data_IF_932228465681
#
_entry.id   IF_932228465681
#
_cell.length_a   1.000
_cell.length_b   1.000
_cell.length_c   1.000
_cell.angle_alpha   90.00
_cell.angle_beta   90.00
_cell.angle_gamma   90.00
#
_symmetry.space_group_name_H-M   'P 1'
#
loop_
_entity.id
_entity.type
_entity.pdbx_description
1 polymer ?
#
# COMPACT_ATOMS: atom_id res chain seq x y z
N UNK A 1 16.45 -33.25 -4.00
CA UNK A 1 15.61 -31.81 -4.89
C UNK A 1 16.32 -31.44 -6.04
N UNK A 2 15.11 -31.25 -7.10
CA UNK A 2 15.43 -31.07 -7.98
C UNK A 2 15.77 -29.50 -8.08
N UNK A 3 16.61 -28.94 -8.71
CA UNK A 3 17.22 -27.67 -8.64
C UNK A 3 15.89 -27.39 -9.39
N UNK A 4 15.20 -26.00 -8.83
CA UNK A 4 14.84 -25.44 -10.24
C UNK A 4 15.63 -23.99 -10.51
N UNK A 5 15.52 -24.05 -11.94
CA UNK A 5 16.03 -23.26 -12.71
C UNK A 5 15.69 -21.96 -12.89
N UNK A 6 15.87 -21.28 -13.37
CA UNK A 6 15.53 -19.62 -13.59
C UNK A 6 14.12 -20.09 -14.19
N UNK A 7 14.05 -20.41 -15.53
CA UNK A 7 13.20 -21.22 -16.70
C UNK A 7 12.05 -21.60 -15.71
N UNK A 8 12.14 -22.90 -15.39
CA UNK A 8 11.30 -23.32 -14.78
C UNK A 8 10.44 -22.39 -13.41
N UNK A 9 11.01 -21.60 -13.08
CA UNK A 9 10.43 -20.93 -11.79
C UNK A 9 9.72 -19.76 -12.74
N UNK A 10 9.94 -18.94 -13.82
CA UNK A 10 9.64 -18.09 -14.67
C UNK A 10 7.80 -18.72 -15.04
N UNK A 11 8.23 -20.11 -15.76
CA UNK A 11 7.03 -20.51 -16.19
C UNK A 11 5.89 -21.07 -14.92
N UNK A 12 6.15 -21.45 -13.81
CA UNK A 12 5.68 -21.86 -12.80
C UNK A 12 4.77 -20.69 -12.01
N UNK A 13 5.27 -19.10 -12.47
CA UNK A 13 4.47 -17.95 -12.03
C UNK A 13 4.53 -17.52 -13.27
N UNK A 14 4.21 -18.22 -14.33
CA UNK A 14 3.84 -17.69 -15.64
C UNK A 14 4.20 -15.83 -16.22
N UNK A 15 5.50 -15.71 -15.66
CA UNK A 15 6.18 -14.24 -15.65
C UNK A 15 6.14 -13.57 -16.99
N UNK A 16 5.84 -14.46 -17.79
CA UNK A 16 6.08 -13.99 -19.56
C UNK A 16 4.31 -13.77 -20.08
N UNK A 17 3.37 -13.65 -19.30
CA UNK A 17 2.29 -13.60 -19.25
C UNK A 17 1.41 -12.24 -18.90
N UNK A 18 0.83 -11.47 -19.45
CA UNK A 18 0.04 -10.72 -18.87
C UNK A 18 -0.97 -10.97 -17.79
N UNK A 19 -0.75 -10.41 -16.76
CA UNK A 19 -2.16 -10.82 -15.76
C UNK A 19 -3.23 -9.92 -16.05
N UNK A 20 -4.37 -10.78 -16.57
CA UNK A 20 -5.76 -9.98 -16.68
C UNK A 20 -6.76 -10.43 -15.95
N UNK A 21 -6.75 -9.80 -14.71
CA UNK A 21 -8.27 -9.52 -13.82
C UNK A 21 -9.07 -10.13 -14.79
N UNK A 22 -10.43 -11.08 -13.47
CA UNK A 22 -11.17 -10.92 -13.99
C UNK A 22 -12.16 -10.46 -13.55
N UNK A 23 -12.60 -9.37 -14.02
CA UNK A 23 -13.58 -8.21 -13.55
C UNK A 23 -14.56 -8.66 -12.92
N UNK A 24 -15.50 -8.41 -12.03
CA UNK A 24 -16.74 -7.95 -11.16
C UNK A 24 -17.51 -6.77 -12.21
N UNK A 25 -18.10 -7.65 -12.80
CA UNK A 25 -19.12 -6.86 -13.51
C UNK A 25 -20.53 -6.35 -12.76
N UNK A 26 -20.73 -4.96 -13.32
CA UNK A 26 -21.98 -4.21 -12.78
C UNK A 26 -21.85 -3.58 -11.70
N UNK A 27 -20.44 -3.26 -10.93
CA UNK A 27 -20.16 -2.85 -9.79
C UNK A 27 -19.52 -1.24 -9.90
N UNK A 28 -19.99 -0.10 -9.26
CA UNK A 28 -19.18 1.01 -9.32
C UNK A 28 -17.92 0.91 -8.22
N UNK A 29 -17.35 1.77 -8.82
CA UNK A 29 -16.09 1.88 -7.49
C UNK A 29 -16.42 1.92 -6.18
N UNK A 30 -17.38 2.80 -5.78
CA UNK A 30 -17.71 3.06 -4.26
C UNK A 30 -18.11 1.48 -4.03
N UNK A 31 -18.82 0.88 -4.92
CA UNK A 31 -19.89 -0.48 -4.42
C UNK A 31 -18.53 -1.49 -4.05
N UNK A 32 -17.47 -1.56 -5.21
CA UNK A 32 -15.80 -2.53 -4.99
C UNK A 32 -15.43 -1.75 -3.37
N UNK A 33 -15.32 -0.84 -3.17
CA UNK A 33 -14.71 0.02 -2.13
C UNK A 33 -15.37 -0.54 -0.93
N UNK A 34 -16.61 -0.34 -1.04
CA UNK A 34 -17.58 -1.02 0.39
C UNK A 34 -17.31 -2.38 0.58
N UNK A 35 -17.40 -3.01 -0.97
CA UNK A 35 -17.37 -4.78 -0.71
C UNK A 35 -16.36 -5.07 -0.23
N UNK A 36 -14.48 -4.38 -0.47
CA UNK A 36 -13.60 -4.99 0.05
C UNK A 36 -13.75 -4.47 1.67
N UNK A 37 -13.97 -3.23 2.13
CA UNK A 37 -13.84 -2.90 3.20
C UNK A 37 -14.82 -3.66 4.33
N UNK A 38 -15.74 -4.24 3.98
CA UNK A 38 -16.63 -5.30 4.65
C UNK A 38 -16.48 -6.64 4.82
N UNK A 39 -15.38 -6.93 4.65
CA UNK A 39 -14.01 -7.95 4.54
C UNK A 39 -13.15 -8.00 5.61
N UNK A 40 -12.53 -6.42 5.36
CA UNK A 40 -11.88 -6.11 6.51
C UNK A 40 -12.30 -5.43 7.79
N UNK A 41 -13.93 -5.51 7.44
CA UNK A 41 -14.79 -4.93 9.49
C UNK A 41 -14.35 -5.76 10.84
N UNK A 42 -14.33 -6.88 10.25
CA UNK A 42 -13.16 -7.80 12.04
C UNK A 42 -11.51 -7.05 12.18
N UNK A 43 -10.72 -6.10 10.95
CA UNK A 43 -9.61 -5.73 11.58
C UNK A 43 -9.83 -4.56 12.25
N UNK A 44 -11.16 -3.61 11.18
CA UNK A 44 -11.34 -2.16 11.35
C UNK A 44 -11.56 -1.85 12.68
N UNK A 45 -12.71 -2.86 13.14
CA UNK A 45 -13.31 -3.05 14.44
C UNK A 45 -12.38 -2.73 15.49
N UNK A 46 -11.25 -3.26 15.33
CA UNK A 46 -10.11 -3.39 16.59
C UNK A 46 -9.40 -1.88 16.04
N UNK A 47 -9.57 -1.45 15.42
CA UNK A 47 -8.95 0.38 15.46
C UNK A 47 -9.81 1.20 15.93
N UNK A 48 -11.11 0.77 16.27
CA UNK A 48 -12.29 1.45 16.77
C UNK A 48 -13.38 1.80 15.47
N UNK A 49 -13.37 1.64 14.19
CA UNK A 49 -14.37 1.54 13.13
C UNK A 49 -15.60 0.79 13.12
N UNK A 50 -16.28 1.40 13.69
CA UNK A 50 -17.59 0.39 13.78
C UNK A 50 -18.63 0.37 12.77
N UNK A 51 -18.53 1.10 12.02
CA UNK A 51 -19.08 1.45 10.89
C UNK A 51 -18.44 1.84 9.42
N UNK A 52 -18.33 1.44 8.49
CA UNK A 52 -17.51 1.85 6.93
C UNK A 52 -18.79 2.47 6.70
N UNK A 53 -19.82 2.47 6.33
CA UNK A 53 -21.33 3.06 5.66
C UNK A 53 -21.58 4.37 6.32
N UNK A 54 -20.78 4.74 7.10
CA UNK A 54 -21.33 6.46 8.12
C UNK A 54 -20.04 6.83 7.11
N UNK A 55 -19.32 6.85 6.44
CA UNK A 55 -18.35 7.44 6.02
C UNK A 55 -18.34 7.68 4.53
N UNK A 56 -18.26 8.71 3.68
CA UNK A 56 -18.44 9.22 2.39
C UNK A 56 -17.50 8.30 1.32
N UNK A 57 -17.59 8.13 0.03
CA UNK A 57 -17.43 7.69 -0.77
C UNK A 57 -15.66 8.11 -0.53
N UNK A 58 -14.84 8.85 -0.48
CA UNK A 58 -13.70 9.44 -0.56
C UNK A 58 -12.92 9.12 0.99
N UNK A 59 -14.03 9.01 1.86
CA UNK A 59 -13.16 8.91 3.29
C UNK A 59 -13.20 7.34 3.27
N UNK A 60 -14.14 6.72 2.56
CA UNK A 60 -14.00 4.74 2.42
C UNK A 60 -12.60 4.57 1.63
N UNK A 61 -12.70 5.42 0.47
CA UNK A 61 -11.35 5.12 -0.25
C UNK A 61 -10.07 5.41 0.27
N UNK A 62 -9.91 6.17 0.84
CA UNK A 62 -8.66 6.08 2.12
C UNK A 62 -8.59 5.62 2.96
N UNK A 63 -9.77 5.09 3.90
CA UNK A 63 -9.76 4.32 4.62
C UNK A 63 -9.39 2.75 3.96
N UNK A 64 -9.99 2.44 3.51
CA UNK A 64 -9.61 0.97 2.27
C UNK A 64 -7.84 1.26 2.08
N UNK A 65 -7.32 2.37 1.74
CA UNK A 65 -5.91 2.68 1.33
C UNK A 65 -5.14 2.36 2.56
N UNK A 66 -5.34 2.58 4.15
CA UNK A 66 -5.02 2.80 4.57
C UNK A 66 -4.73 1.52 5.24
N UNK A 67 -5.93 0.50 5.26
CA UNK A 67 -6.41 -1.07 5.76
C UNK A 67 -5.64 -1.79 5.13
N UNK A 68 -5.46 -1.94 3.45
CA UNK A 68 -4.74 -2.67 3.03
C UNK A 68 -3.11 -2.78 3.13
N UNK A 69 -2.80 -1.75 3.57
CA UNK A 69 -1.61 -1.42 4.08
C UNK A 69 -0.96 -2.34 5.22
N UNK A 70 -2.09 -2.41 6.01
CA UNK A 70 -1.55 -2.95 7.97
C UNK A 70 -2.09 -4.31 7.44
N UNK A 71 -3.26 -5.02 6.30
CA UNK A 71 -3.46 -5.99 6.74
C UNK A 71 -2.28 -7.25 6.98
N UNK A 72 -2.70 -8.26 7.08
CA UNK A 72 -1.95 -9.75 7.23
C UNK A 72 -2.01 -10.26 5.71
N UNK A 73 -0.90 -11.15 5.52
CA UNK A 73 -1.10 -11.83 4.01
C UNK A 73 -2.35 -12.88 4.04
N UNK A 74 -2.85 -13.19 2.84
CA UNK A 74 -4.30 -13.88 2.71
C UNK A 74 -5.64 -13.56 3.55
N UNK A 75 -5.09 -11.91 3.90
CA UNK A 75 -6.46 -12.00 4.70
C UNK A 75 -7.82 -11.84 4.18
N UNK A 76 -7.97 -11.45 2.69
CA UNK A 76 -8.85 -10.92 1.75
C UNK A 76 -9.38 -12.50 1.26
N UNK A 77 -10.62 -12.77 1.18
CA UNK A 77 -10.88 -13.86 0.51
C UNK A 77 -11.35 -13.40 -1.25
N UNK A 78 -10.98 -14.86 -2.47
CA UNK A 78 -11.09 -14.83 -3.51
C UNK A 78 -12.41 -13.57 -4.10
N UNK A 79 -13.27 -13.38 -3.54
CA UNK A 79 -14.13 -12.43 -3.54
C UNK A 79 -13.80 -10.99 -3.45
N UNK A 80 -13.20 -10.62 -2.04
CA UNK A 80 -12.48 -9.67 -2.14
C UNK A 80 -11.46 -9.16 -2.77
N UNK A 81 -10.12 -10.35 -2.97
CA UNK A 81 -9.27 -9.69 -4.42
C UNK A 81 -9.95 -9.22 -5.63
N UNK A 82 -10.50 -10.35 -5.93
CA UNK A 82 -11.46 -10.14 -7.51
C UNK A 82 -12.41 -8.51 -7.09
N UNK A 83 -12.81 -8.20 -6.14
CA UNK A 83 -13.32 -6.85 -5.98
C UNK A 83 -11.87 -5.58 -5.95
N UNK A 84 -11.14 -5.76 -5.44
CA UNK A 84 -9.78 -5.13 -5.32
C UNK A 84 -9.26 -4.87 -6.68
N UNK A 85 -8.88 -6.10 -7.19
CA UNK A 85 -8.24 -6.15 -8.87
C UNK A 85 -9.58 -5.63 -9.50
N UNK A 86 -10.49 -5.32 -9.37
CA UNK A 86 -11.73 -4.71 -10.47
C UNK A 86 -11.41 -3.17 -9.93
N UNK A 87 -11.63 -2.72 -8.82
CA UNK A 87 -11.38 -1.49 -8.38
C UNK A 87 -9.81 -1.28 -9.09
N UNK A 88 -8.65 -1.57 -8.75
CA UNK A 88 -7.56 -1.08 -9.16
C UNK A 88 -7.45 -0.92 -10.71
N UNK A 89 -8.05 -2.16 -11.37
CA UNK A 89 -8.05 -2.09 -12.85
C UNK A 89 -9.03 -0.85 -13.21
N UNK A 90 -9.77 -0.56 -12.99
CA UNK A 90 -10.65 0.25 -12.97
C UNK A 90 -10.06 1.86 -12.94
N UNK A 91 -9.23 1.75 -11.64
CA UNK A 91 -8.47 3.84 -11.31
C UNK A 91 -7.72 3.30 -12.62
N UNK A 92 -6.50 2.57 -12.57
CA UNK A 92 -5.42 2.26 -13.46
C UNK A 92 -6.02 3.14 -15.36
N UNK A 93 -7.11 2.57 -16.13
CA UNK A 93 -7.82 2.69 -17.11
C UNK A 93 -7.91 3.91 -16.91
N UNK A 94 -8.66 5.40 -15.80
CA UNK A 94 -8.69 6.25 -15.63
C UNK A 94 -7.34 6.86 -15.98
N UNK A 95 -6.32 6.38 -15.64
CA UNK A 95 -5.00 7.09 -15.72
C UNK A 95 -4.13 7.28 -16.73
N UNK A 96 -3.37 8.23 -17.27
CA UNK A 96 -2.68 8.19 -18.50
C UNK A 96 -1.22 7.40 -18.19
N UNK A 97 -1.62 6.38 -18.82
CA UNK A 97 -0.31 5.14 -19.06
C UNK A 97 0.67 5.70 -20.07
N UNK A 98 1.79 5.96 -19.43
CA UNK A 98 3.42 6.52 -20.34
C UNK A 98 4.10 5.07 -20.96
N UNK A 99 4.51 4.26 -21.59
CA UNK A 99 5.31 3.24 -22.36
C UNK A 99 6.49 3.81 -21.95
N UNK A 100 7.54 3.09 -21.67
CA UNK A 100 9.06 3.28 -21.63
C UNK A 100 9.91 2.95 -23.08
N UNK A 101 8.78 2.86 -24.14
CA UNK A 101 9.36 2.62 -25.62
C UNK A 101 9.51 4.11 -26.19
N UNK A 102 8.40 4.80 -25.76
CA UNK A 102 8.02 6.20 -26.28
C UNK A 102 9.00 7.29 -25.26
N UNK A 103 9.48 7.11 -24.73
CA UNK A 103 11.14 7.66 -23.71
C UNK A 103 12.48 7.97 -24.67
N UNK A 104 12.60 9.25 -24.47
CA UNK A 104 13.86 9.63 -25.14
C UNK A 104 14.76 8.91 -24.04
N UNK A 105 16.16 8.59 -24.74
CA UNK A 105 17.06 7.84 -23.67
C UNK A 105 17.86 9.26 -23.10
N UNK A 106 18.10 9.23 -22.09
CA UNK A 106 19.00 10.62 -20.80
C UNK A 106 20.57 9.85 -21.45
N UNK A 107 20.92 8.68 -21.32
CA UNK A 107 22.50 8.12 -21.86
C UNK A 107 22.42 6.92 -22.06
N UNK A 108 23.73 5.99 -22.98
CA UNK A 108 23.64 5.31 -23.69
C UNK A 108 24.63 4.57 -22.63
N UNK A 109 24.64 3.22 -22.54
CA UNK A 109 26.30 2.47 -21.69
C UNK A 109 26.06 1.29 -22.66
N UNK A 110 26.77 1.21 -23.36
CA UNK A 110 26.63 -0.03 -24.43
C UNK A 110 25.76 0.19 -25.65
N UNK A 111 24.86 -1.35 -25.03
CA UNK A 111 23.32 -1.12 -25.66
C UNK A 111 22.40 -0.83 -24.96
N UNK A 112 22.61 -0.68 -24.23
CA UNK A 112 21.62 0.11 -22.68
C UNK A 112 21.21 1.54 -22.96
N UNK A 113 19.93 1.45 -23.05
CA UNK A 113 19.29 3.06 -23.18
C UNK A 113 18.84 3.18 -21.31
N UNK A 114 19.60 4.24 -21.23
CA UNK A 114 18.88 4.90 -19.55
C UNK A 114 18.10 6.01 -20.12
N UNK A 115 16.67 5.74 -19.19
CA UNK A 115 15.81 6.88 -19.64
C UNK A 115 15.67 7.67 -17.97
N UNK A 116 15.86 9.36 -17.86
CA UNK A 116 15.47 10.12 -16.67
C UNK A 116 13.62 10.07 -16.92
N UNK A 117 12.98 9.52 -16.07
CA UNK A 117 11.39 9.85 -16.03
C UNK A 117 11.22 10.47 -14.96
N UNK A 118 10.06 11.87 -15.23
CA UNK A 118 9.67 12.16 -13.65
C UNK A 118 8.09 11.75 -13.61
N UNK A 119 7.50 11.02 -12.80
CA UNK A 119 5.74 10.89 -12.74
C UNK A 119 5.67 9.98 -11.57
N UNK A 120 4.65 9.23 -11.90
CA UNK A 120 3.85 7.90 -11.15
C UNK A 120 4.47 6.62 -11.24
N UNK A 121 4.96 6.01 -11.04
CA UNK A 121 6.06 4.76 -11.36
C UNK A 121 4.42 3.86 -12.05
N UNK A 122 3.29 3.69 -10.77
CA UNK A 122 2.47 3.09 -11.36
C UNK A 122 1.62 3.23 -12.52
N UNK A 123 2.23 3.90 -13.61
CA UNK A 123 1.56 4.56 -14.52
C UNK A 123 2.77 4.32 -15.60
N UNK A 124 3.59 3.94 -15.29
CA UNK A 124 4.94 3.56 -16.34
C UNK A 124 4.62 1.99 -16.89
N UNK A 125 4.29 1.86 -17.85
CA UNK A 125 4.24 0.50 -18.55
C UNK A 125 5.71 0.13 -18.82
N UNK A 126 6.53 -0.55 -18.57
CA UNK A 126 7.30 -1.36 -18.42
C UNK A 126 7.55 -2.96 -18.13
N UNK A 127 8.61 -3.75 -18.54
CA UNK A 127 8.31 -5.23 -18.07
C UNK A 127 8.09 -5.68 -16.51
N UNK A 128 9.40 -4.52 -16.19
CA UNK A 128 9.61 -4.81 -14.52
C UNK A 128 9.59 -3.55 -13.65
N UNK A 129 9.47 -3.63 -12.56
CA UNK A 129 9.49 -2.15 -11.70
C UNK A 129 10.40 -2.85 -10.25
N UNK A 130 11.34 -2.00 -10.25
CA UNK A 130 11.62 -2.69 -8.96
C UNK A 130 10.95 -1.80 -7.38
N UNK A 131 10.55 -2.29 -6.80
CA UNK A 131 10.13 -1.61 -4.93
C UNK A 131 11.51 -2.29 -4.08
N UNK A 132 11.23 -0.55 -3.48
CA UNK A 132 12.10 -0.78 -2.61
C UNK A 132 11.78 -1.36 -1.13
N UNK A 133 11.85 -2.92 -1.30
CA UNK A 133 10.71 -3.69 0.31
C UNK A 133 11.69 -3.01 1.48
N UNK A 134 10.86 -3.36 2.51
CA UNK A 134 11.76 -2.95 3.29
C UNK A 134 12.17 -4.89 4.32
N UNK A 135 13.39 -4.72 4.72
CA UNK A 135 13.61 -6.16 5.48
C UNK A 135 12.24 -6.44 6.28
N UNK A 136 11.40 -7.30 6.70
CA UNK A 136 10.39 -7.74 7.57
C UNK A 136 11.63 -8.60 8.60
N UNK A 137 11.86 -7.34 9.25
CA UNK A 137 12.73 -7.54 10.65
C UNK A 137 11.18 -7.94 11.39
N UNK A 138 10.90 -8.90 12.50
CA UNK A 138 9.95 -8.96 13.31
C UNK A 138 10.16 -7.82 14.12
N UNK A 139 10.31 -7.17 14.10
CA UNK A 139 10.49 -5.47 15.01
C UNK A 139 10.53 -4.49 13.90
N UNK A 140 9.99 -3.47 13.55
CA UNK A 140 9.67 -2.38 13.67
C UNK A 140 9.82 -1.47 14.85
N UNK A 141 11.15 -0.37 14.20
CA UNK A 141 11.60 0.26 14.80
C UNK A 141 10.99 1.35 14.85
N UNK A 142 10.74 2.57 15.19
CA UNK A 142 10.12 3.78 15.11
C UNK A 142 10.88 5.11 16.29
N UNK A 143 11.60 6.31 15.42
CA UNK A 143 11.80 7.05 16.34
C UNK A 143 10.63 8.42 16.22
N UNK A 144 10.11 9.11 17.00
CA UNK A 144 9.54 10.44 16.83
C UNK A 144 9.25 11.15 17.90
N UNK A 145 9.33 12.47 17.80
CA UNK A 145 9.27 13.98 18.93
C UNK A 145 8.05 14.31 18.69
N UNK A 146 7.69 15.29 19.82
CA UNK A 146 6.52 15.96 20.09
C UNK A 146 7.28 17.10 20.43
N UNK A 147 6.55 18.31 19.63
CA UNK A 147 7.32 19.29 19.98
C UNK A 147 6.09 20.62 19.98
N UNK A 148 5.14 20.66 21.32
CA UNK A 148 3.93 21.19 21.20
C UNK A 148 4.22 22.50 21.05
N UNK A 149 3.43 23.43 21.04
CA UNK A 149 3.16 24.68 20.75
C UNK A 149 1.85 25.68 21.42
N UNK A 150 1.92 25.56 22.56
CA UNK A 150 0.72 26.60 23.13
C UNK A 150 0.64 27.49 23.31
N UNK A 151 -0.79 28.16 23.37
CA UNK A 151 -0.83 29.74 23.43
C UNK A 151 -1.11 30.20 24.99
N UNK A 152 -1.47 28.83 25.72
CA UNK A 152 -1.54 28.98 27.09
C UNK A 152 -1.02 27.50 27.64
N UNK A 153 -0.39 27.93 28.64
CA UNK A 153 0.12 26.81 29.30
C UNK A 153 1.41 26.19 29.26
N UNK A 154 1.91 25.02 29.74
CA UNK A 154 3.40 24.57 29.87
C UNK A 154 3.38 23.27 29.21
N UNK A 155 4.14 23.58 27.87
CA UNK A 155 4.52 22.44 26.92
C UNK A 155 5.07 21.03 27.25
N UNK A 156 5.41 21.31 28.61
CA UNK A 156 5.95 20.42 29.34
C UNK A 156 4.93 19.13 29.66
N UNK A 157 4.22 19.72 30.19
CA UNK A 157 2.83 19.00 30.25
C UNK A 157 2.13 18.22 29.16
N UNK A 158 2.32 18.70 27.93
CA UNK A 158 1.99 18.12 27.11
C UNK A 158 2.84 16.98 26.61
N UNK A 159 4.40 17.61 26.42
CA UNK A 159 5.16 16.18 26.43
C UNK A 159 5.26 14.77 27.18
N UNK A 160 5.10 15.54 28.69
CA UNK A 160 4.48 14.22 29.65
C UNK A 160 3.38 13.43 29.47
N UNK A 161 1.98 13.83 29.00
CA UNK A 161 1.05 13.05 28.44
C UNK A 161 1.19 12.36 27.06
N UNK A 162 2.29 12.79 26.30
CA UNK A 162 2.48 11.86 24.92
C UNK A 162 3.75 10.45 25.39
N UNK A 163 4.43 10.76 26.54
CA UNK A 163 5.36 10.09 27.17
C UNK A 163 4.44 9.13 27.93
N UNK A 164 2.92 9.39 28.32
CA UNK A 164 2.24 8.15 28.99
C UNK A 164 1.77 7.29 27.82
N UNK A 165 1.23 8.09 26.84
CA UNK A 165 0.73 7.22 25.93
C UNK A 165 1.68 6.05 25.22
N UNK A 166 2.98 6.75 25.09
CA UNK A 166 4.08 5.52 25.14
C UNK A 166 4.40 4.60 26.24
N UNK A 167 4.10 4.74 27.15
CA UNK A 167 4.10 3.89 28.78
C UNK A 167 3.00 2.82 28.58
N UNK A 168 2.01 3.13 28.43
CA UNK A 168 0.33 2.89 28.33
C UNK A 168 0.85 1.97 27.09
N UNK A 169 1.56 2.32 25.88
CA UNK A 169 1.23 1.23 24.36
C UNK A 169 1.88 -0.17 24.84
N UNK A 170 2.27 -0.76 25.86
CA UNK A 170 3.31 -2.17 25.80
C UNK A 170 4.11 -2.53 24.80
N UNK A 171 5.03 -1.33 24.59
CA UNK A 171 5.82 -1.38 23.29
C UNK A 171 6.83 -1.09 24.08
N UNK A 172 8.46 -1.75 23.56
CA UNK A 172 9.72 -1.51 24.24
C UNK A 172 10.10 -0.16 23.48
N UNK A 173 10.70 1.15 24.57
CA UNK A 173 11.10 2.45 24.14
C UNK A 173 12.46 2.48 24.79
N UNK A 174 13.06 3.80 24.31
CA UNK A 174 14.23 3.85 24.76
C UNK A 174 14.19 6.32 24.73
N UNK A 175 13.45 6.57 25.89
CA UNK A 175 14.15 7.96 25.56
C UNK A 175 15.25 8.56 25.89
N UNK A 176 15.65 9.69 24.89
CA UNK A 176 16.92 10.34 24.81
C UNK A 176 16.33 11.40 25.53
N UNK A 177 17.29 11.89 26.16
CA UNK A 177 17.22 12.95 26.89
C UNK A 177 18.27 14.26 26.24
#
# INVERSE_FOLDING_TARGET
MRKLTVSDYADRISLHRPYVPTPLQGLTNPALVLRVLQELTPVLQKSGITDVRELDSDEQRTLLDSAITVIPPGYLSENGKSALDTLISAECQSQSITDVSELAPFLKIGDTKVVLWRGDITTLKADAIVNAANTIENHVMLAFQVIPRLKEGNNFEVVDKAIEVVKAANVSYTQTT
#
